data_IF_069680836160
#
_entry.id   IF_069680836160
#
_cell.length_a   1.000
_cell.length_b   1.000
_cell.length_c   1.000
_cell.angle_alpha   90.00
_cell.angle_beta   90.00
_cell.angle_gamma   90.00
#
_symmetry.space_group_name_H-M   'P 1'
#
loop_
_entity.id
_entity.type
_entity.pdbx_description
1 polymer ?
#
# COMPACT_ATOMS: atom_id res chain seq x y z
N UNK A 1 2.16 18.83 6.71
CA UNK A 1 3.35 19.04 6.70
C UNK A 1 3.97 18.08 7.46
N UNK A 2 4.01 18.36 8.93
CA UNK A 2 4.62 17.61 9.82
C UNK A 2 4.05 16.28 11.10
N UNK A 3 2.81 16.20 10.48
CA UNK A 3 2.02 15.07 10.64
C UNK A 3 2.26 13.55 10.00
N UNK A 4 2.59 13.75 8.71
CA UNK A 4 3.44 13.02 7.54
C UNK A 4 4.24 12.43 7.96
N UNK A 5 5.50 13.36 8.62
CA UNK A 5 6.99 13.24 8.73
C UNK A 5 7.19 12.56 10.00
N UNK A 6 6.54 13.24 10.88
CA UNK A 6 5.68 12.03 12.08
C UNK A 6 5.64 10.59 11.94
N UNK A 7 4.37 10.10 11.16
CA UNK A 7 4.37 8.79 10.64
C UNK A 7 5.71 8.11 10.09
N UNK A 8 6.09 8.80 9.12
CA UNK A 8 6.94 8.53 8.13
C UNK A 8 8.55 7.85 8.89
N UNK A 9 9.10 9.14 9.97
CA UNK A 9 9.91 8.52 11.01
C UNK A 9 10.16 7.73 11.79
N UNK A 10 8.98 7.58 12.68
CA UNK A 10 7.98 6.41 13.51
C UNK A 10 8.32 5.15 12.59
N UNK A 11 8.07 5.03 11.50
CA UNK A 11 7.85 3.76 10.48
C UNK A 11 9.83 3.48 10.05
N UNK A 12 10.23 4.34 9.85
CA UNK A 12 11.71 3.90 9.22
C UNK A 12 12.41 3.53 10.63
N UNK A 13 12.34 3.93 11.43
CA UNK A 13 12.91 3.37 12.65
C UNK A 13 12.70 2.11 13.27
N UNK A 14 11.32 1.20 13.08
CA UNK A 14 10.81 0.01 13.15
C UNK A 14 11.63 -1.15 11.99
N UNK A 15 11.48 -0.21 11.00
CA UNK A 15 12.60 -1.73 10.18
C UNK A 15 14.03 -2.16 10.57
N UNK A 16 14.47 -1.05 11.33
CA UNK A 16 15.77 -1.23 11.96
C UNK A 16 16.77 -1.98 13.14
N UNK A 17 15.74 -2.44 13.38
CA UNK A 17 15.28 -2.92 14.84
C UNK A 17 15.59 -4.72 14.64
N UNK A 18 15.38 -5.20 13.42
CA UNK A 18 15.77 -6.86 13.13
C UNK A 18 16.96 -7.27 12.91
N UNK A 19 17.14 -7.41 14.48
CA UNK A 19 18.84 -8.45 14.26
C UNK A 19 18.33 -9.77 13.80
N UNK A 20 19.43 -9.42 12.37
CA UNK A 20 19.93 -11.04 12.10
C UNK A 20 18.92 -12.54 11.34
N UNK A 21 18.55 -12.08 10.13
CA UNK A 21 17.41 -13.35 9.59
C UNK A 21 16.91 -12.91 8.87
N UNK A 22 18.15 -13.54 7.14
CA UNK A 22 17.47 -13.12 5.74
C UNK A 22 16.14 -14.28 6.04
N UNK A 23 15.30 -13.86 6.26
CA UNK A 23 14.06 -14.86 5.54
C UNK A 23 13.26 -13.67 4.08
N UNK A 24 12.74 -14.67 2.95
CA UNK A 24 12.56 -14.22 2.11
C UNK A 24 10.69 -13.45 1.77
N UNK A 25 11.33 -12.49 3.27
CA UNK A 25 10.02 -11.85 3.64
C UNK A 25 9.59 -10.69 2.54
N UNK A 26 8.18 -10.83 2.07
CA UNK A 26 7.60 -10.19 1.00
C UNK A 26 7.78 -8.88 1.71
N UNK A 27 8.76 -8.37 1.23
CA UNK A 27 8.90 -6.82 1.62
C UNK A 27 7.66 -5.96 1.05
N UNK A 28 7.18 -5.11 2.09
CA UNK A 28 6.37 -4.37 1.95
C UNK A 28 6.71 -3.40 1.62
N UNK A 29 6.22 -2.45 0.41
CA UNK A 29 6.44 -1.45 0.10
C UNK A 29 5.54 -0.15 0.01
N UNK A 30 6.01 0.89 0.19
CA UNK A 30 5.42 1.87 0.50
C UNK A 30 5.04 2.60 -1.53
N UNK A 31 3.40 2.42 -1.74
CA UNK A 31 3.05 2.76 -3.11
C UNK A 31 2.31 4.22 -3.03
N UNK A 32 2.09 4.83 -4.26
CA UNK A 32 0.89 6.21 -3.92
C UNK A 32 0.12 5.77 -5.10
N UNK A 33 -0.65 6.32 -5.00
CA UNK A 33 -1.88 6.34 -6.22
C UNK A 33 -1.42 7.34 -7.15
N UNK A 34 -1.90 6.32 -8.23
CA UNK A 34 -1.05 7.51 -9.51
C UNK A 34 -2.13 6.94 -10.59
N UNK A 35 -2.13 7.85 -11.73
CA UNK A 35 -3.19 7.85 -12.99
C UNK A 35 -4.18 7.49 -12.80
N UNK A 36 -4.97 7.90 -11.96
CA UNK A 36 -6.20 8.32 -11.38
C UNK A 36 -6.58 9.46 -11.66
N UNK A 37 -8.61 9.80 -11.69
CA UNK A 37 -8.57 11.66 -11.70
C UNK A 37 -8.85 12.51 -10.44
N UNK A 38 -9.27 11.70 -9.75
CA UNK A 38 -9.39 11.64 -8.27
C UNK A 38 -9.24 10.68 -6.88
N UNK A 39 -9.91 9.40 -7.21
CA UNK A 39 -9.39 8.42 -6.50
C UNK A 39 -9.51 7.16 -6.64
N UNK A 40 -8.73 5.90 -6.55
CA UNK A 40 -9.13 4.53 -6.45
C UNK A 40 -9.95 3.87 -5.46
N UNK A 41 -10.67 2.75 -5.40
CA UNK A 41 -11.18 2.42 -4.58
C UNK A 41 -10.07 0.71 -4.21
N UNK A 42 -10.43 0.95 -2.46
CA UNK A 42 -10.10 0.20 -1.71
C UNK A 42 -11.58 -1.44 -1.85
N UNK A 43 -10.54 -2.63 -2.28
CA UNK A 43 -11.73 -3.66 -2.23
C UNK A 43 -11.73 -4.57 -1.41
N UNK A 44 -12.85 -5.54 -1.28
CA UNK A 44 -12.52 -6.70 -0.25
C UNK A 44 -12.00 -7.70 -0.53
N UNK A 45 -12.28 -8.17 -2.19
CA UNK A 45 -11.07 -9.07 -3.01
C UNK A 45 -11.08 -8.61 -3.88
N UNK A 46 -9.92 -8.95 -4.67
CA UNK A 46 -8.79 -8.66 -6.39
C UNK A 46 -10.29 -8.66 -7.04
N UNK A 47 -11.20 -8.26 -7.66
CA UNK A 47 -11.46 -7.99 -8.55
C UNK A 47 -12.51 -6.75 -8.48
N UNK A 48 -13.11 -6.52 -9.73
CA UNK A 48 -13.63 -4.95 -10.16
C UNK A 48 -15.06 -4.56 -9.39
N UNK A 49 -15.85 -5.86 -9.55
CA UNK A 49 -16.94 -6.16 -8.91
C UNK A 49 -16.76 -6.66 -7.39
N UNK A 50 -15.95 -6.19 -6.75
CA UNK A 50 -16.01 -6.69 -4.93
C UNK A 50 -16.32 -4.91 -4.46
N UNK A 51 -16.60 -5.47 -3.33
CA UNK A 51 -17.21 -4.36 -2.45
C UNK A 51 -16.29 -3.34 -2.47
N UNK A 52 -16.74 -2.32 -2.27
CA UNK A 52 -16.34 -0.63 -2.05
C UNK A 52 -16.02 -0.70 -0.55
N UNK A 53 -14.61 -1.19 -0.25
CA UNK A 53 -14.19 -0.65 1.45
C UNK A 53 -13.92 0.64 1.41
N UNK A 54 -13.12 1.46 0.86
CA UNK A 54 -12.69 2.95 0.76
C UNK A 54 -12.43 3.41 -0.47
N UNK A 55 -12.33 5.03 -0.63
CA UNK A 55 -12.12 5.88 -1.57
C UNK A 55 -10.58 5.85 -1.29
N UNK A 56 -9.41 5.78 -1.88
CA UNK A 56 -8.24 6.46 -1.68
C UNK A 56 -7.99 7.57 -2.98
N UNK A 57 -7.40 8.69 -2.35
CA UNK A 57 -7.20 10.23 -3.32
C UNK A 57 -6.50 9.78 -4.13
N UNK A 58 -6.02 10.32 -5.20
CA UNK A 58 -4.42 10.26 -5.98
C UNK A 58 -3.81 11.05 -5.01
N UNK A 59 -2.59 10.33 -5.35
CA UNK A 59 -1.16 11.00 -4.06
C UNK A 59 -1.23 10.57 -3.04
N UNK A 60 -2.91 9.85 -2.54
CA UNK A 60 -2.03 9.57 -1.10
C UNK A 60 -1.01 8.11 -1.17
N UNK A 61 -1.04 7.57 -0.16
CA UNK A 61 -0.07 6.43 0.83
C UNK A 61 -0.55 5.67 0.60
N UNK A 62 -0.40 4.07 0.23
CA UNK A 62 -0.90 2.96 0.78
C UNK A 62 0.23 2.01 1.48
N UNK A 63 -0.04 1.43 1.80
CA UNK A 63 1.16 -0.06 2.09
C UNK A 63 0.54 -1.31 1.26
N UNK A 64 1.81 -1.56 0.99
CA UNK A 64 1.66 -2.72 -0.54
C UNK A 64 2.31 -4.11 -0.11
N UNK A 65 1.46 -5.23 -0.01
CA UNK A 65 2.30 -6.00 0.05
C UNK A 65 2.73 -6.93 -1.28
N UNK A 66 3.75 -6.73 -1.82
CA UNK A 66 4.15 -7.48 -3.30
C UNK A 66 4.27 -8.84 -3.09
N UNK A 67 4.27 -9.70 -2.22
CA UNK A 67 3.97 -10.93 -2.55
C UNK A 67 2.10 -11.66 -2.67
N UNK A 68 1.72 -10.36 -2.92
CA UNK A 68 0.06 -10.92 -3.42
C UNK A 68 0.10 -10.38 -4.32
N UNK A 69 0.30 -9.97 -5.70
CA UNK A 69 -0.08 -9.17 -7.02
C UNK A 69 -0.90 -10.80 -7.37
N UNK A 70 -1.69 -10.57 -7.69
CA UNK A 70 -3.09 -11.89 -8.46
C UNK A 70 -4.21 -10.65 -9.16
N UNK A 71 -4.37 -11.32 -10.43
CA UNK A 71 -4.56 -10.80 -11.36
C UNK A 71 -5.10 -9.06 -11.58
N UNK A 72 -3.71 -8.59 -11.32
CA UNK A 72 -4.03 -6.96 -11.72
C UNK A 72 -4.00 -6.63 -10.32
N UNK A 73 -4.52 -6.82 -9.06
CA UNK A 73 -4.46 -6.38 -7.90
C UNK A 73 -3.14 -6.43 -6.79
N UNK A 74 -2.67 -5.83 -6.18
CA UNK A 74 -2.37 -5.55 -5.14
C UNK A 74 -2.96 -5.68 -3.80
N UNK A 75 -2.59 -6.93 -2.61
CA UNK A 75 -2.52 -6.63 -1.47
C UNK A 75 -2.42 -5.35 -0.94
N UNK A 76 -3.43 -4.53 0.05
CA UNK A 76 -2.90 -2.91 0.27
C UNK A 76 -3.55 -3.18 1.95
N UNK A 77 -2.76 -2.08 2.15
CA UNK A 77 -3.30 -1.31 3.61
C UNK A 77 -3.81 0.19 3.51
N UNK A 78 -5.06 0.85 3.82
CA UNK A 78 -5.43 2.17 4.15
C UNK A 78 -5.63 2.40 5.22
N UNK A 79 -5.88 3.15 5.94
CA UNK A 79 -6.24 3.60 7.08
C UNK A 79 -6.82 2.76 8.05
N UNK A 80 -5.90 1.73 8.33
CA UNK A 80 -5.92 0.49 8.89
C UNK A 80 -6.97 -0.45 8.83
N UNK A 81 -6.80 -0.37 7.22
CA UNK A 81 -8.04 -1.15 6.65
C UNK A 81 -7.63 -2.05 5.33
N UNK A 82 -7.25 -3.39 5.50
CA UNK A 82 -7.05 -4.21 4.49
C UNK A 82 -7.83 -4.36 3.30
N UNK A 83 -7.13 -4.82 1.85
CA UNK A 83 -8.28 -4.99 0.91
C UNK A 83 -7.30 -4.90 -0.29
N UNK A 84 -7.77 -4.80 -1.60
CA UNK A 84 -6.53 -4.76 -2.77
C UNK A 84 -7.23 -3.70 -3.44
N UNK A 85 -6.04 -3.05 -4.24
CA UNK A 85 -6.23 -2.31 -5.03
C UNK A 85 -5.60 -2.40 -6.56
N UNK A 86 -6.46 -2.01 -7.64
CA UNK A 86 -5.66 -2.51 -9.00
C UNK A 86 -3.83 -1.43 -9.10
N UNK A 87 -3.23 -2.85 -9.20
CA UNK A 87 -1.30 -2.82 -9.47
C UNK A 87 -1.41 -1.22 -10.63
N UNK A 88 -2.03 -0.84 -11.42
CA UNK A 88 -2.27 0.23 -12.17
C UNK A 88 -2.33 1.16 -12.03
N UNK A 89 -3.03 1.68 -11.24
CA UNK A 89 -2.81 3.24 -10.32
C UNK A 89 -1.74 3.12 -9.01
N UNK A 90 -1.16 1.94 -8.90
CA UNK A 90 0.18 2.52 -7.74
C UNK A 90 1.53 2.30 -8.64
N UNK A 91 2.28 3.47 -8.07
CA UNK A 91 3.79 3.21 -7.97
C UNK A 91 4.46 3.43 -6.97
N UNK A 92 5.42 2.21 -7.18
CA UNK A 92 6.11 1.83 -5.76
C UNK A 92 7.04 2.97 -5.79
N UNK A 93 7.50 2.97 -4.24
CA UNK A 93 8.33 4.23 -3.90
C UNK A 93 9.84 3.21 -3.87
N UNK A 94 10.62 2.82 -3.98
CA UNK A 94 11.81 2.16 -3.61
C UNK A 94 12.37 3.20 -3.09
N UNK A 95 13.23 2.71 -1.87
CA UNK A 95 14.20 3.47 -0.96
C UNK A 95 15.39 3.27 -1.88
#
# INVERSE_FOLDING_TARGET
MMLKKLVLTVMLTVSLLVIGGQSNQAEAYWGVVVNCREWITLRSYPSTEAESLDRIPLGEWVWINQGYYHDGFYSAEYNGRHGYVLAAYIKYVKD
#
